data_IF_546202670650
#
_entry.id   IF_546202670650
#
_cell.length_a   1.000
_cell.length_b   1.000
_cell.length_c   1.000
_cell.angle_alpha   90.00
_cell.angle_beta   90.00
_cell.angle_gamma   90.00
#
_symmetry.space_group_name_H-M   'P 1'
#
loop_
_entity.id
_entity.type
_entity.pdbx_description
1 polymer ?
#
# COMPACT_ATOMS: atom_id res chain seq x y z
N UNK A 1 -17.84 -15.78 -3.43
CA UNK A 1 -16.20 -16.29 -3.10
C UNK A 1 -15.50 -15.68 -2.64
N UNK A 2 -15.16 -15.31 -1.39
CA UNK A 2 -13.71 -14.01 -1.16
C UNK A 2 -12.46 -14.73 -1.27
N UNK A 3 -11.64 -14.09 -1.89
CA UNK A 3 -10.52 -14.59 -2.26
C UNK A 3 -9.51 -14.75 -1.07
N UNK A 4 -9.22 -15.68 -0.95
CA UNK A 4 -8.20 -15.91 0.41
C UNK A 4 -6.98 -15.50 0.52
N UNK A 5 -6.07 -14.97 -0.67
CA UNK A 5 -5.32 -14.15 -0.53
C UNK A 5 -5.18 -12.86 -0.58
N UNK A 6 -6.37 -12.35 -0.69
CA UNK A 6 -6.80 -10.82 -0.42
C UNK A 6 -7.19 -10.61 0.94
N UNK A 7 -7.88 -12.01 1.39
CA UNK A 7 -8.35 -11.91 2.62
C UNK A 7 -7.22 -11.67 3.70
N UNK A 8 -6.50 -12.33 3.16
CA UNK A 8 -4.86 -12.65 4.14
C UNK A 8 -4.09 -11.05 4.32
N UNK A 9 -3.69 -11.02 3.12
CA UNK A 9 -3.26 -9.72 3.09
C UNK A 9 -3.91 -8.08 4.07
N UNK A 10 -5.02 -8.77 3.40
CA UNK A 10 -6.17 -7.28 4.48
C UNK A 10 -5.86 -7.74 5.55
N UNK A 11 -6.06 -8.81 6.46
CA UNK A 11 -5.92 -9.07 7.73
C UNK A 11 -4.70 -8.56 8.03
N UNK A 12 -3.53 -9.08 7.18
CA UNK A 12 -1.98 -7.81 8.03
C UNK A 12 -2.26 -6.31 8.61
N UNK A 13 -2.40 -5.60 6.95
CA UNK A 13 -3.41 -4.46 6.82
C UNK A 13 -3.99 -3.58 7.76
N UNK A 14 -5.16 -4.56 8.16
CA UNK A 14 -5.67 -4.03 9.50
C UNK A 14 -4.55 -4.16 10.85
N UNK A 15 -3.99 -4.58 10.66
CA UNK A 15 -3.07 -4.63 12.19
C UNK A 15 -1.73 -3.86 12.24
N UNK A 16 -1.65 -3.26 11.02
CA UNK A 16 -0.44 -1.60 10.79
C UNK A 16 -0.75 -1.00 11.32
N UNK A 17 0.11 0.10 12.10
CA UNK A 17 0.10 1.12 12.38
C UNK A 17 -0.39 1.98 10.87
N UNK A 18 -0.53 3.32 11.52
CA UNK A 18 -0.65 3.91 10.13
C UNK A 18 0.21 4.67 9.40
N UNK A 19 1.54 4.74 9.98
CA UNK A 19 2.37 4.94 9.13
C UNK A 19 2.72 3.74 8.09
N UNK A 20 2.64 2.79 8.50
CA UNK A 20 2.78 1.76 7.82
C UNK A 20 1.94 1.30 6.79
N UNK A 21 0.54 1.71 6.87
CA UNK A 21 -0.37 1.78 5.91
C UNK A 21 -0.12 2.62 4.86
N UNK A 22 0.36 3.93 5.25
CA UNK A 22 0.92 5.03 4.65
C UNK A 22 2.38 4.63 3.60
N UNK A 23 2.93 3.86 3.89
CA UNK A 23 4.10 3.78 3.26
C UNK A 23 3.79 2.59 2.27
N UNK A 24 3.18 1.92 2.78
CA UNK A 24 1.98 0.82 2.08
C UNK A 24 1.54 0.98 0.70
N UNK A 25 0.82 2.32 0.74
CA UNK A 25 -0.27 2.86 -0.16
C UNK A 25 0.60 3.74 -0.81
N UNK A 26 2.11 4.43 -0.72
CA UNK A 26 3.32 4.81 -1.04
C UNK A 26 3.82 4.21 -2.13
N UNK A 27 4.22 2.92 -1.75
CA UNK A 27 4.80 1.85 -2.54
C UNK A 27 3.36 1.12 -3.56
N UNK A 28 2.81 0.86 -3.26
CA UNK A 28 1.72 0.02 -4.44
C UNK A 28 0.90 1.10 -5.44
N UNK A 29 1.36 2.59 -5.06
CA UNK A 29 1.00 3.75 -6.15
C UNK A 29 2.07 3.74 -7.12
N UNK A 30 3.25 3.92 -6.13
CA UNK A 30 4.67 3.64 -7.23
C UNK A 30 5.17 2.93 -7.62
N UNK A 31 4.56 1.31 -7.71
CA UNK A 31 5.17 0.52 -8.08
C UNK A 31 4.60 0.33 -9.49
N UNK A 32 5.63 0.05 -10.12
CA UNK A 32 5.71 -0.49 -11.71
C UNK A 32 4.91 -1.88 -11.96
N UNK A 33 5.16 -2.90 -10.44
CA UNK A 33 4.66 -3.83 -10.83
C UNK A 33 2.86 -3.92 -10.46
N UNK A 34 2.20 -3.10 -9.83
CA UNK A 34 0.93 -3.34 -9.79
C UNK A 34 0.36 -2.22 -10.65
N UNK A 35 -1.20 -2.73 -10.96
CA UNK A 35 -1.79 -2.18 -11.99
C UNK A 35 -3.29 -2.00 -11.42
N UNK A 36 -3.22 -0.84 -10.79
CA UNK A 36 -4.41 0.11 -10.37
C UNK A 36 -5.26 0.53 -11.42
N UNK A 37 -6.65 0.28 -11.73
CA UNK A 37 -7.98 0.85 -12.41
C UNK A 37 -8.09 2.33 -12.10
N UNK A 38 -7.77 3.01 -10.87
CA UNK A 38 -8.23 4.42 -10.94
C UNK A 38 -5.92 5.07 -11.32
N UNK A 39 -6.52 6.38 -11.26
CA UNK A 39 -5.56 7.17 -11.18
C UNK A 39 -4.32 7.24 -10.06
N UNK A 40 -3.31 6.23 -10.51
CA UNK A 40 -2.14 5.71 -9.44
C UNK A 40 -1.55 7.33 -9.05
N UNK A 41 -1.68 8.39 -9.95
CA UNK A 41 -0.85 9.55 -9.36
C UNK A 41 -1.96 10.19 -8.66
N UNK A 42 -3.15 10.22 -8.49
CA UNK A 42 -4.01 10.73 -7.64
C UNK A 42 -3.71 10.72 -6.14
N UNK A 43 -3.81 8.69 -6.10
CA UNK A 43 -3.89 7.79 -4.89
C UNK A 43 -2.47 8.21 -4.24
N UNK A 44 -1.35 7.91 -4.85
CA UNK A 44 0.15 8.40 -4.78
C UNK A 44 0.33 9.67 -4.37
N UNK A 45 -0.68 10.52 -4.37
CA UNK A 45 -0.33 11.81 -4.12
C UNK A 45 -0.82 12.40 -2.93
N UNK A 46 -2.18 11.39 -2.80
CA UNK A 46 -2.83 11.70 -0.86
C UNK A 46 -1.96 10.57 0.00
N UNK A 47 -1.60 9.48 -0.28
CA UNK A 47 -1.05 8.78 0.90
C UNK A 47 0.79 9.68 1.05
N UNK A 48 1.70 10.37 -0.25
CA UNK A 48 2.55 10.95 0.07
C UNK A 48 2.46 12.10 1.10
N UNK A 49 1.73 13.12 0.43
CA UNK A 49 1.22 13.91 1.81
C UNK A 49 0.94 13.55 3.10
N UNK A 50 0.25 12.27 3.27
CA UNK A 50 -0.20 12.20 4.79
C UNK A 50 0.70 11.77 4.94
N UNK A 51 2.23 10.73 4.72
CA UNK A 51 2.82 10.29 5.10
C UNK A 51 3.90 11.35 5.41
N UNK A 52 4.35 12.37 4.89
CA UNK A 52 5.14 13.28 4.83
C UNK A 52 4.20 14.32 6.20
N UNK A 53 3.25 14.12 6.65
CA UNK A 53 2.44 14.82 7.58
C UNK A 53 3.32 14.19 9.10
N UNK A 54 3.23 12.86 9.26
CA UNK A 54 3.66 12.22 10.36
C UNK A 54 4.73 11.42 10.06
N UNK A 55 5.73 11.86 9.47
CA UNK A 55 7.21 11.42 9.05
C UNK A 55 8.22 12.44 8.90
N UNK A 56 8.87 12.42 9.61
CA UNK A 56 9.40 14.08 9.36
C UNK A 56 11.26 13.30 8.48
N UNK A 57 11.35 11.79 8.41
CA UNK A 57 12.02 11.14 7.79
C UNK A 57 11.98 10.53 6.61
N UNK A 58 10.61 11.09 6.57
CA UNK A 58 10.18 10.50 4.76
C UNK A 58 10.96 11.02 4.05
N UNK A 59 11.56 9.91 3.13
CA UNK A 59 12.11 10.47 1.81
C UNK A 59 11.47 10.02 0.60
N UNK A 60 11.22 10.67 -0.11
CA UNK A 60 10.27 10.11 -1.49
C UNK A 60 10.71 9.12 -2.10
N UNK A 61 11.52 7.84 -1.75
CA UNK A 61 12.17 6.97 -2.48
C UNK A 61 11.76 5.58 -2.46
N UNK A 62 11.08 5.38 -3.27
CA UNK A 62 10.74 3.91 -3.14
C UNK A 62 11.76 2.68 -2.41
N UNK A 63 12.69 2.93 -2.76
CA UNK A 63 14.02 2.22 -1.85
C UNK A 63 14.20 2.57 -0.87
N UNK A 64 14.22 3.45 -0.33
CA UNK A 64 13.61 3.62 1.73
C UNK A 64 13.07 2.58 2.17
N UNK A 65 11.80 1.94 1.81
CA UNK A 65 10.98 0.76 1.74
C UNK A 65 11.48 -0.30 1.78
N UNK A 66 12.27 -0.35 1.32
CA UNK A 66 13.22 -2.27 2.22
C UNK A 66 13.75 -2.34 3.55
N UNK A 67 13.65 -0.98 3.95
CA UNK A 67 14.12 -1.10 5.31
C UNK A 67 12.84 -1.59 6.20
N UNK A 68 12.03 -1.79 5.56
CA UNK A 68 10.66 -1.92 6.52
C UNK A 68 10.17 -3.51 6.32
N UNK A 69 10.30 -4.56 6.91
CA UNK A 69 10.12 -6.02 6.74
C UNK A 69 8.72 -5.97 6.63
N UNK A 70 8.14 -5.55 7.27
CA UNK A 70 6.52 -5.37 6.93
C UNK A 70 6.08 -4.95 6.11
N UNK A 71 6.72 -4.37 5.11
CA UNK A 71 6.20 -3.50 3.65
C UNK A 71 6.62 -4.06 2.64
N UNK A 72 8.15 -5.15 2.79
CA UNK A 72 7.98 -6.00 2.06
C UNK A 72 7.49 -7.47 1.69
N UNK A 73 6.86 -7.68 2.88
CA UNK A 73 6.24 -9.20 3.00
C UNK A 73 5.29 -8.50 2.38
N UNK A 74 4.25 -7.70 2.47
CA UNK A 74 2.82 -7.05 2.07
C UNK A 74 3.36 -7.05 0.30
N UNK A 75 4.04 -6.56 -0.25
CA UNK A 75 4.38 -6.25 -1.32
C UNK A 75 4.89 -7.55 -2.34
N UNK A 76 5.14 -8.18 -1.59
CA UNK A 76 5.66 -9.45 -2.30
C UNK A 76 4.68 -10.21 -2.20
N UNK A 77 3.55 -10.23 -1.51
CA UNK A 77 2.29 -10.68 -1.81
C UNK A 77 1.31 -10.41 -2.79
N UNK A 78 1.47 -9.02 -3.02
CA UNK A 78 0.65 -8.38 -3.70
C UNK A 78 1.17 -8.40 -5.45
N UNK A 79 2.27 -8.40 -5.43
CA UNK A 79 3.02 -8.49 -6.60
C UNK A 79 2.54 -10.32 -7.50
N UNK A 80 2.49 -11.04 -6.45
CA UNK A 80 2.17 -12.48 -6.65
C UNK A 80 0.40 -12.68 -7.34
N UNK A 81 -0.20 -11.31 -6.99
CA UNK A 81 -1.67 -10.99 -7.25
C UNK A 81 -2.19 -10.92 -8.73
N UNK A 82 -3.13 -11.29 -9.51
CA UNK A 82 -3.52 -10.53 -10.58
C UNK A 82 -4.29 -9.25 -10.42
N UNK A 83 -4.34 -8.55 -11.63
CA UNK A 83 -4.91 -7.32 -11.60
C UNK A 83 -6.57 -6.80 -10.78
N UNK A 84 -7.02 -7.74 -10.54
CA UNK A 84 -8.49 -7.75 -9.47
C UNK A 84 -8.11 -7.75 -8.05
N UNK A 85 -7.28 -8.86 -7.54
CA UNK A 85 -6.73 -8.86 -6.27
C UNK A 85 -5.90 -7.57 -5.93
N UNK A 86 -5.08 -7.46 -7.05
CA UNK A 86 -4.26 -6.15 -6.15
C UNK A 86 -4.83 -5.10 -5.99
N UNK A 87 -6.76 -4.46 -7.19
CA UNK A 87 -7.16 -3.34 -6.99
C UNK A 87 -7.81 -3.68 -5.98
N UNK A 88 -8.50 -4.91 -5.64
CA UNK A 88 -9.12 -4.68 -4.16
C UNK A 88 -8.41 -4.66 -2.90
N UNK A 89 -7.03 -5.00 -2.74
CA UNK A 89 -6.20 -4.63 -1.61
C UNK A 89 -6.16 -3.20 -1.69
N UNK A 90 -5.76 -2.45 -2.63
CA UNK A 90 -5.69 -0.96 -2.70
C UNK A 90 -6.76 0.06 -2.25
N UNK A 91 -8.08 -0.80 -2.65
CA UNK A 91 -9.05 -0.10 -2.54
C UNK A 91 -9.20 -0.37 -0.79
N UNK A 92 -8.85 -1.39 -0.12
CA UNK A 92 -9.42 -1.61 0.83
C UNK A 92 -8.61 -0.43 1.96
N UNK A 93 -7.14 -0.59 1.34
CA UNK A 93 -6.26 0.32 2.08
C UNK A 93 -6.63 1.81 1.90
N UNK A 94 -6.89 2.14 0.55
CA UNK A 94 -7.55 3.84 0.56
C UNK A 94 -8.70 4.63 1.21
N UNK A 95 -9.75 3.32 1.70
CA UNK A 95 -10.63 3.43 2.14
C UNK A 95 -10.68 3.38 3.35
N UNK A 96 -9.87 2.77 4.18
CA UNK A 96 -9.32 2.36 5.17
C UNK A 96 -8.50 3.38 6.06
N UNK A 97 -8.02 4.37 5.10
CA UNK A 97 -6.71 5.43 5.71
C UNK A 97 -7.62 6.11 6.89
N UNK A 98 -7.60 6.19 7.82
CA UNK A 98 -8.22 7.60 8.70
C UNK A 98 -7.51 9.11 8.59
N UNK A 99 -8.83 10.10 8.20
CA UNK A 99 -8.00 11.13 7.78
C UNK A 99 -8.21 12.06 9.14
#
# INVERSE_FOLDING_TARGET
MEDEKVKYVISVIKNMDLKNKLRLGVCISSSNYTNLKYNKALIHSIFDKRLKEIDNEYLTSYVNMRKYPIIIFVMTKIMEMNNNQQNQVAMYLYNNIEI
#
